data_IF_670632096430
#
_entry.id   IF_670632096430
#
_cell.length_a   1.000
_cell.length_b   1.000
_cell.length_c   1.000
_cell.angle_alpha   90.00
_cell.angle_beta   90.00
_cell.angle_gamma   90.00
#
_symmetry.space_group_name_H-M   'P 1'
#
loop_
_entity.id
_entity.type
_entity.pdbx_description
1 polymer ?
#
# COMPACT_ATOMS: atom_id res chain seq x y z
N UNK A 1 0.60 -16.68 -10.62
CA UNK A 1 1.58 -15.38 -10.84
C UNK A 1 1.73 -14.49 -9.91
N UNK A 2 2.79 -14.31 -9.59
CA UNK A 2 3.43 -13.47 -8.39
C UNK A 2 3.15 -12.12 -9.45
N UNK A 3 1.93 -10.94 -8.34
CA UNK A 3 1.63 -9.82 -8.69
C UNK A 3 2.89 -9.02 -9.47
N UNK A 4 2.52 -8.15 -9.95
CA UNK A 4 4.00 -7.13 -10.65
C UNK A 4 3.84 -6.28 -9.40
N UNK A 5 4.83 -5.91 -8.51
CA UNK A 5 5.05 -5.11 -7.34
C UNK A 5 5.55 -3.94 -8.01
N UNK A 6 4.47 -2.95 -7.56
CA UNK A 6 5.63 -1.24 -8.21
C UNK A 6 7.20 -1.13 -7.66
N UNK A 7 7.35 -0.58 -8.71
CA UNK A 7 9.14 0.05 -8.03
C UNK A 7 8.49 0.99 -6.64
N UNK A 8 7.53 1.74 -6.69
CA UNK A 8 7.55 2.66 -5.84
C UNK A 8 7.76 2.10 -4.35
N UNK A 9 6.67 0.77 -4.44
CA UNK A 9 6.87 -0.20 -3.19
C UNK A 9 7.98 -0.68 -3.12
N UNK A 10 8.83 -1.35 -4.00
CA UNK A 10 9.99 -1.60 -3.66
C UNK A 10 10.68 -0.60 -3.06
N UNK A 11 10.82 0.50 -3.08
CA UNK A 11 11.83 1.63 -2.88
C UNK A 11 11.56 1.99 -1.62
N UNK A 12 9.69 1.83 -0.80
CA UNK A 12 9.07 1.91 0.42
C UNK A 12 9.71 0.16 0.97
N UNK A 13 9.38 -0.04 1.00
CA UNK A 13 10.28 -1.43 1.70
C UNK A 13 11.70 -1.75 2.00
N UNK A 14 12.65 -0.70 0.88
CA UNK A 14 13.81 -0.66 1.63
C UNK A 14 14.38 0.17 2.51
N UNK A 15 13.45 0.90 2.95
CA UNK A 15 13.57 2.21 4.42
C UNK A 15 12.82 1.28 5.33
N UNK A 16 13.56 0.95 6.34
CA UNK A 16 13.08 -0.02 7.57
C UNK A 16 11.65 1.43 8.19
N UNK A 17 11.89 2.21 8.12
CA UNK A 17 11.01 3.10 9.08
C UNK A 17 9.77 3.25 7.78
N UNK A 18 9.83 3.38 6.57
CA UNK A 18 8.55 3.55 5.67
C UNK A 18 8.25 2.10 6.00
N UNK A 19 9.04 1.27 5.79
CA UNK A 19 8.43 -0.43 5.64
C UNK A 19 7.68 -0.73 6.35
N UNK A 20 7.58 -0.37 7.93
CA UNK A 20 6.69 -0.23 9.31
C UNK A 20 5.13 0.04 8.72
N UNK A 21 5.56 1.90 8.66
CA UNK A 21 4.27 2.19 7.84
C UNK A 21 3.53 1.61 7.10
N UNK A 22 3.88 0.78 6.02
CA UNK A 22 3.51 0.29 4.92
C UNK A 22 2.86 -0.79 5.71
N UNK A 23 2.88 -1.76 6.46
CA UNK A 23 3.08 -2.85 6.57
C UNK A 23 1.89 -3.10 7.69
N UNK A 24 1.85 -1.91 8.72
CA UNK A 24 0.87 -1.23 9.52
C UNK A 24 -0.29 -1.18 8.85
N UNK A 25 -0.31 -0.08 7.60
CA UNK A 25 -1.41 -0.08 6.82
C UNK A 25 -2.11 -0.79 6.28
N UNK A 26 -1.09 -1.84 5.57
CA UNK A 26 -2.12 -2.74 5.07
C UNK A 26 -2.25 -3.58 6.00
N UNK A 27 -1.75 -4.02 7.62
CA UNK A 27 -2.85 -5.05 8.02
C UNK A 27 -4.28 -4.09 8.45
N UNK A 28 -3.90 -2.58 8.50
CA UNK A 28 -5.18 -1.74 9.06
C UNK A 28 -6.30 -2.41 8.12
N UNK A 29 -5.65 -1.96 6.56
CA UNK A 29 -6.32 -1.86 5.55
C UNK A 29 -7.50 -3.82 5.12
N UNK A 30 -6.46 -5.05 5.78
CA UNK A 30 -7.00 -5.69 5.80
C UNK A 30 -7.90 -6.23 6.82
N UNK A 31 -7.72 -5.37 8.19
CA UNK A 31 -9.07 -5.28 9.17
C UNK A 31 -10.22 -4.29 8.76
N UNK A 32 -10.05 -3.45 8.09
CA UNK A 32 -11.41 -2.33 7.71
C UNK A 32 -11.45 -2.72 6.18
N UNK A 33 -11.26 -3.80 5.78
CA UNK A 33 -11.90 -3.54 4.29
C UNK A 33 -12.12 -2.62 3.08
N UNK A 34 -12.35 -1.47 3.66
CA UNK A 34 -12.68 -0.91 2.46
C UNK A 34 -11.55 0.73 2.13
N UNK A 35 -11.07 1.63 3.00
CA UNK A 35 -9.68 2.06 2.96
C UNK A 35 -8.75 2.71 4.03
N UNK A 36 -7.94 2.83 3.89
CA UNK A 36 -6.54 3.46 4.88
C UNK A 36 -5.97 4.54 4.23
N UNK A 37 -5.59 5.71 4.70
CA UNK A 37 -5.03 7.06 4.63
C UNK A 37 -3.38 6.05 5.34
N UNK A 38 -2.23 6.56 4.64
CA UNK A 38 -0.87 5.95 5.41
C UNK A 38 -0.39 7.31 5.23
N UNK A 39 0.31 7.17 5.90
CA UNK A 39 1.73 8.09 5.86
C UNK A 39 2.98 7.61 5.74
N UNK A 40 3.45 7.39 4.70
CA UNK A 40 4.87 6.75 4.62
C UNK A 40 6.17 8.36 4.36
N UNK A 41 6.73 8.82 5.25
CA UNK A 41 7.52 9.15 5.51
C UNK A 41 6.99 10.77 5.29
N UNK A 42 7.32 11.66 3.95
CA UNK A 42 6.75 12.73 3.67
C UNK A 42 5.73 12.98 2.87
N UNK A 43 5.44 11.69 2.68
CA UNK A 43 3.95 11.29 1.42
C UNK A 43 3.18 10.46 2.48
N UNK A 44 1.58 11.12 2.19
CA UNK A 44 0.51 10.29 1.95
C UNK A 44 0.10 9.67 1.23
N UNK A 45 -0.68 8.23 1.64
CA UNK A 45 -0.73 7.52 0.51
C UNK A 45 -2.44 7.17 1.00
N UNK A 46 -2.92 7.29 -0.03
CA UNK A 46 -4.60 6.48 0.10
C UNK A 46 -4.52 4.79 -0.29
N UNK A 47 -4.64 3.99 0.36
CA UNK A 47 -4.33 2.13 -0.08
C UNK A 47 -6.24 2.04 0.58
N UNK A 48 -6.75 1.26 -0.51
CA UNK A 48 -7.38 0.62 -1.09
C UNK A 48 -7.56 -0.56 -1.70
N UNK A 49 -8.48 -1.53 -2.05
CA UNK A 49 -8.74 -2.84 -2.05
C UNK A 49 -8.86 -2.51 -3.78
N UNK A 50 -8.47 -2.78 -4.50
CA UNK A 50 -9.21 -2.18 -6.38
C UNK A 50 -9.46 -3.63 -6.68
N UNK A 51 -10.59 -4.03 -7.32
CA UNK A 51 -10.76 -5.02 -7.76
C UNK A 51 -9.79 -4.61 -9.34
N UNK A 52 -9.76 -5.96 -9.88
CA UNK A 52 -8.59 -6.39 -10.95
C UNK A 52 -9.76 -5.71 -12.38
N UNK A 53 -10.88 -5.81 -12.01
CA UNK A 53 -11.91 -5.24 -13.27
C UNK A 53 -11.85 -3.40 -13.08
N UNK A 54 -11.38 -2.85 -12.23
CA UNK A 54 -11.68 -1.61 -12.31
C UNK A 54 -10.25 -0.82 -12.76
N UNK A 55 -9.10 -1.38 -13.30
CA UNK A 55 -8.04 -1.19 -13.45
C UNK A 55 -7.91 -0.77 -15.07
N UNK A 56 -9.14 -0.95 -15.99
CA UNK A 56 -9.19 -0.80 -17.00
C UNK A 56 -10.73 0.50 -17.50
N UNK A 57 -9.61 1.69 -17.09
CA UNK A 57 -11.02 2.97 -17.05
C UNK A 57 -9.62 4.34 -17.33
#
# INVERSE_FOLDING_TARGET
MKAPMSDLVKQILKKPSQRQELLKGLNSLHKNSQQVDLNIGNKSYKLKFVNKDSLNE
#
